data_IF_791897804963
#
_entry.id   IF_791897804963
#
_cell.length_a   1.000
_cell.length_b   1.000
_cell.length_c   1.000
_cell.angle_alpha   90.00
_cell.angle_beta   90.00
_cell.angle_gamma   90.00
#
_symmetry.space_group_name_H-M   'P 1'
#
loop_
_entity.id
_entity.type
_entity.pdbx_description
1 polymer ?
#
# COMPACT_ATOMS: atom_id res chain seq x y z
N UNK A 1 -7.71 -11.57 27.33
CA UNK A 1 -9.21 -11.32 28.13
C UNK A 1 -9.91 -12.98 28.03
N UNK A 2 -9.45 -13.63 27.21
CA UNK A 2 -10.13 -14.91 27.15
C UNK A 2 -9.91 -15.72 28.41
N UNK A 3 -8.53 -15.40 28.89
CA UNK A 3 -7.88 -16.14 30.40
C UNK A 3 -8.94 -15.73 31.27
N UNK A 4 -9.10 -14.05 31.79
CA UNK A 4 -9.56 -13.81 32.50
C UNK A 4 -10.92 -13.55 32.66
N UNK A 5 -11.83 -14.26 31.52
CA UNK A 5 -13.20 -15.18 31.36
C UNK A 5 -13.39 -15.99 31.81
N UNK A 6 -12.60 -17.33 31.59
CA UNK A 6 -12.00 -18.18 31.83
C UNK A 6 -11.76 -18.26 33.95
N UNK A 7 -11.69 -17.36 34.19
CA UNK A 7 -11.12 -17.14 35.79
C UNK A 7 -12.18 -16.39 36.64
N UNK A 8 -13.42 -16.33 35.52
CA UNK A 8 -14.78 -15.46 35.77
C UNK A 8 -14.83 -14.05 36.07
N UNK A 9 -13.84 -13.44 35.34
CA UNK A 9 -14.26 -11.61 35.56
C UNK A 9 -15.19 -12.01 34.59
N UNK A 10 -16.16 -11.36 34.87
CA UNK A 10 -17.07 -10.64 34.14
C UNK A 10 -17.36 -9.17 33.49
N UNK A 11 -17.45 -8.82 31.94
CA UNK A 11 -17.92 -7.36 31.54
C UNK A 11 -19.11 -7.22 31.36
N UNK A 12 -19.55 -5.94 30.44
CA UNK A 12 -20.66 -4.86 29.91
C UNK A 12 -20.81 -6.30 28.99
N UNK A 13 -22.30 -7.28 29.14
CA UNK A 13 -22.73 -7.91 28.28
C UNK A 13 -23.72 -7.24 27.11
N UNK A 14 -23.89 -6.06 26.83
CA UNK A 14 -24.28 -4.83 25.71
C UNK A 14 -23.47 -4.08 25.54
N UNK A 15 -22.04 -4.29 25.31
CA UNK A 15 -20.96 -3.87 24.73
C UNK A 15 -21.11 -3.88 23.59
N UNK A 16 -21.12 -4.21 22.45
CA UNK A 16 -21.72 -4.29 21.23
C UNK A 16 -23.41 -3.24 20.82
N UNK A 17 -23.63 -4.28 20.81
CA UNK A 17 -25.43 -3.63 20.85
C UNK A 17 -26.29 -2.61 21.68
N UNK A 18 -25.76 -2.46 23.30
CA UNK A 18 -25.94 -1.60 23.72
C UNK A 18 -26.28 -0.33 23.58
N UNK A 19 -27.27 0.42 24.48
CA UNK A 19 -27.84 1.95 23.83
C UNK A 19 -26.70 2.42 23.98
N UNK A 20 -25.52 2.90 24.96
CA UNK A 20 -24.02 3.19 25.00
C UNK A 20 -22.87 2.19 24.25
N UNK A 21 -23.52 0.87 23.43
CA UNK A 21 -22.92 0.25 23.28
C UNK A 21 -21.66 0.61 21.58
N UNK A 22 -20.87 0.02 21.25
CA UNK A 22 -19.47 0.67 20.93
C UNK A 22 -20.24 0.77 18.87
N UNK A 23 -21.64 -0.41 18.25
CA UNK A 23 -22.55 0.14 17.46
C UNK A 23 -22.92 1.85 17.29
N UNK A 24 -23.26 2.23 18.44
CA UNK A 24 -24.04 3.26 18.42
C UNK A 24 -23.15 4.71 18.86
N UNK A 25 -21.80 3.97 19.85
CA UNK A 25 -20.65 5.09 19.47
C UNK A 25 -19.95 5.30 17.82
N UNK A 26 -20.10 4.40 17.19
CA UNK A 26 -19.43 4.60 15.63
C UNK A 26 -20.37 4.85 14.54
N UNK A 27 -21.29 4.76 14.50
CA UNK A 27 -22.58 4.73 13.34
C UNK A 27 -23.53 5.10 14.23
N UNK A 28 -24.24 6.30 13.49
CA UNK A 28 -25.45 7.18 13.61
C UNK A 28 -27.00 5.97 13.58
N UNK A 29 -26.94 4.88 12.47
CA UNK A 29 -27.96 4.64 12.48
C UNK A 29 -27.00 2.29 12.27
N UNK A 30 -26.95 2.16 13.50
CA UNK A 30 -26.44 1.05 13.31
C UNK A 30 -27.35 -0.26 12.74
N UNK A 31 -27.03 -1.13 11.90
CA UNK A 31 -27.37 -2.45 11.53
C UNK A 31 -27.39 -3.37 12.55
N UNK A 32 -27.80 -3.58 13.68
CA UNK A 32 -27.48 -4.49 14.49
C UNK A 32 -27.43 -5.91 14.35
N UNK A 33 -28.69 -6.37 13.40
CA UNK A 33 -28.92 -7.43 12.53
C UNK A 33 -27.86 -8.12 12.01
N UNK A 34 -26.95 -7.23 11.35
CA UNK A 34 -25.76 -7.41 10.79
C UNK A 34 -24.64 -7.88 11.37
N UNK A 35 -24.14 -7.95 12.40
CA UNK A 35 -23.43 -8.27 13.50
C UNK A 35 -23.33 -9.94 13.65
N UNK A 36 -24.63 -10.95 12.94
CA UNK A 36 -24.13 -12.22 13.16
C UNK A 36 -24.61 -12.48 11.60
N UNK A 37 -24.19 -11.99 11.18
CA UNK A 37 -24.69 -12.36 9.16
C UNK A 37 -23.15 -13.02 8.86
N UNK A 38 -22.99 -14.29 8.87
CA UNK A 38 -22.36 -15.11 8.11
C UNK A 38 -21.34 -15.92 9.41
N UNK A 39 -22.32 -15.83 10.57
CA UNK A 39 -21.78 -16.60 11.47
C UNK A 39 -22.18 -17.95 11.03
N UNK A 40 -21.42 -18.97 11.09
CA UNK A 40 -21.51 -20.37 10.59
C UNK A 40 -21.75 -20.70 9.77
N UNK A 41 -21.18 -20.28 8.69
CA UNK A 41 -21.80 -20.38 6.75
C UNK A 41 -20.28 -20.89 6.79
N UNK A 42 -19.57 -20.92 7.55
CA UNK A 42 -18.04 -21.59 6.73
C UNK A 42 -17.27 -21.09 5.57
N UNK A 43 -17.33 -19.80 6.07
CA UNK A 43 -16.79 -18.66 5.28
C UNK A 43 -16.01 -17.93 6.51
N UNK A 44 -14.75 -17.71 6.46
CA UNK A 44 -13.90 -17.40 7.63
C UNK A 44 -13.19 -16.08 6.55
N UNK A 45 -13.34 -14.66 7.16
CA UNK A 45 -13.08 -13.42 6.70
C UNK A 45 -11.40 -13.20 6.59
N UNK A 46 -10.57 -14.24 7.05
CA UNK A 46 -9.50 -14.49 7.41
C UNK A 46 -8.66 -15.63 5.89
N UNK A 47 -9.56 -15.87 5.35
CA UNK A 47 -9.23 -16.55 3.87
C UNK A 47 -8.70 -15.30 2.85
N UNK A 48 -9.37 -14.19 2.88
CA UNK A 48 -9.26 -12.98 2.38
C UNK A 48 -9.22 -11.68 2.29
N UNK A 49 -7.70 -12.27 3.68
CA UNK A 49 -6.51 -11.32 3.84
C UNK A 49 -5.65 -10.79 2.91
N UNK A 50 -5.17 -9.34 2.92
CA UNK A 50 -4.33 -9.06 2.04
C UNK A 50 -3.10 -9.47 3.01
N UNK A 51 -1.13 -9.60 2.70
CA UNK A 51 -0.60 -9.72 3.14
C UNK A 51 0.76 -8.66 2.60
N UNK A 52 0.81 -7.59 3.42
CA UNK A 52 1.86 -6.62 3.03
C UNK A 52 3.53 -6.96 2.80
N UNK A 53 4.27 -7.39 2.09
CA UNK A 53 5.54 -7.55 1.49
C UNK A 53 6.30 -6.10 2.25
N UNK A 54 5.58 -5.16 2.34
CA UNK A 54 6.64 -4.01 1.90
C UNK A 54 5.93 -3.07 3.43
N UNK A 55 6.79 -2.47 3.97
CA UNK A 55 6.50 -1.31 5.72
C UNK A 55 5.69 -0.27 4.97
N UNK A 56 5.14 -0.10 4.18
CA UNK A 56 4.42 0.87 3.46
C UNK A 56 3.23 0.84 3.34
N UNK A 57 2.71 2.62 2.73
CA UNK A 57 1.41 2.04 2.66
C UNK A 57 0.79 1.05 1.39
N UNK A 58 -0.04 0.48 1.03
CA UNK A 58 -0.28 -0.48 0.37
C UNK A 58 -1.04 0.19 -0.90
N UNK A 59 -1.21 1.81 -1.19
CA UNK A 59 -1.14 2.52 -2.40
C UNK A 59 0.21 2.22 -3.34
N UNK A 60 1.28 1.65 -2.29
CA UNK A 60 2.33 2.06 -3.23
C UNK A 60 2.98 0.71 -3.55
N UNK A 61 2.26 -0.12 -3.20
CA UNK A 61 2.41 -1.54 -3.65
C UNK A 61 2.73 -2.28 -5.15
N UNK A 62 1.36 -1.59 -5.42
CA UNK A 62 1.92 -2.20 -7.01
C UNK A 62 2.84 -1.68 -7.74
N UNK A 63 3.15 -0.58 -7.69
CA UNK A 63 4.61 0.46 -8.12
C UNK A 63 5.74 -0.03 -7.60
N UNK A 64 5.91 -0.66 -6.32
CA UNK A 64 7.00 -1.42 -5.64
C UNK A 64 7.19 -2.87 -5.95
N UNK A 65 6.00 -3.65 -6.34
CA UNK A 65 6.09 -4.56 -7.36
C UNK A 65 6.57 -4.63 -8.54
N UNK A 66 6.17 -3.70 -9.38
CA UNK A 66 6.63 -3.01 -11.01
C UNK A 66 8.23 -2.83 -11.03
N UNK A 67 8.41 -1.81 -10.02
CA UNK A 67 10.17 -1.51 -9.94
C UNK A 67 10.36 -3.05 -9.37
N UNK A 68 10.26 -3.93 -8.79
CA UNK A 68 11.31 -5.17 -8.74
C UNK A 68 11.13 -5.98 -9.60
N UNK A 69 10.22 -5.84 -10.16
CA UNK A 69 10.19 -6.88 -11.58
C UNK A 69 10.71 -6.27 -12.30
N UNK A 70 10.99 -5.49 -13.01
CA UNK A 70 11.99 -4.24 -13.84
C UNK A 70 13.23 -4.45 -13.20
N UNK A 71 13.91 -3.61 -11.84
CA UNK A 71 15.01 -4.17 -11.62
C UNK A 71 15.44 -5.21 -11.73
N UNK A 72 14.72 -6.62 -11.71
CA UNK A 72 15.49 -7.95 -11.15
C UNK A 72 15.67 -9.24 -12.64
N UNK A 73 14.36 -8.42 -13.97
CA UNK A 73 14.26 -8.97 -15.42
C UNK A 73 15.16 -8.03 -16.25
N UNK A 74 15.65 -7.18 -16.25
CA UNK A 74 16.27 -6.11 -16.70
C UNK A 74 17.90 -6.15 -16.51
N UNK A 75 18.14 -6.07 -14.89
CA UNK A 75 19.14 -5.91 -14.39
C UNK A 75 19.50 -4.23 -13.67
N UNK A 76 18.35 -3.68 -14.18
CA UNK A 76 18.10 -2.16 -13.66
C UNK A 76 19.03 -1.39 -12.69
N UNK A 77 19.89 -0.52 -12.82
CA UNK A 77 20.18 0.12 -11.75
C UNK A 77 20.23 1.63 -11.32
N UNK A 78 20.19 2.37 -10.79
CA UNK A 78 20.29 3.36 -10.08
C UNK A 78 20.58 4.52 -11.36
N UNK A 79 21.85 3.84 -11.34
CA UNK A 79 22.51 4.58 -12.54
C UNK A 79 22.16 4.83 -13.98
N UNK A 80 21.38 3.51 -14.45
CA UNK A 80 21.02 3.22 -16.03
C UNK A 80 19.36 4.95 -15.69
N UNK A 81 18.91 5.17 -14.48
CA UNK A 81 18.03 6.11 -14.69
C UNK A 81 17.53 7.06 -15.41
N UNK A 82 17.40 7.62 -16.09
CA UNK A 82 17.11 9.22 -16.76
C UNK A 82 15.35 9.85 -15.90
N UNK A 83 14.59 8.91 -16.31
CA UNK A 83 13.20 9.27 -15.81
C UNK A 83 12.74 8.24 -15.03
N UNK A 84 11.42 8.52 -14.14
CA UNK A 84 10.23 7.24 -13.47
C UNK A 84 9.03 7.86 -13.83
N UNK A 85 8.16 7.80 -14.23
CA UNK A 85 7.14 8.13 -14.17
C UNK A 85 5.87 6.97 -13.81
N UNK A 86 4.76 6.95 -12.57
CA UNK A 86 4.09 5.98 -12.21
C UNK A 86 2.69 6.62 -12.06
N UNK A 87 1.92 6.02 -13.13
CA UNK A 87 0.50 5.99 -13.31
C UNK A 87 -0.08 5.41 -12.29
N UNK A 88 -0.93 6.29 -11.72
CA UNK A 88 -2.11 6.00 -10.83
C UNK A 88 -3.27 6.41 -10.80
N UNK A 89 -4.42 5.98 -10.03
CA UNK A 89 -5.63 6.40 -9.32
C UNK A 89 -5.78 7.70 -8.58
N UNK A 90 -6.98 8.63 -8.54
CA UNK A 90 -7.57 9.77 -8.15
C UNK A 90 -7.17 9.19 -6.48
N UNK A 91 -7.39 8.70 -5.54
CA UNK A 91 -7.28 8.48 -4.33
C UNK A 91 -5.26 7.78 -4.08
N UNK A 92 -4.71 7.27 -5.03
CA UNK A 92 -3.89 6.74 -4.59
C UNK A 92 -2.38 8.22 -4.84
N UNK A 93 -2.78 8.79 -5.77
CA UNK A 93 -2.26 10.34 -6.06
C UNK A 93 -2.41 11.61 -4.49
N UNK A 94 -4.08 11.43 -4.10
CA UNK A 94 -4.20 12.17 -3.06
C UNK A 94 -3.52 11.68 -1.85
N UNK A 95 -3.49 10.30 -1.71
CA UNK A 95 -2.76 9.92 -0.11
C UNK A 95 -1.19 9.35 0.12
N UNK A 96 -0.46 9.26 -1.13
CA UNK A 96 0.83 8.96 -1.33
C UNK A 96 1.45 9.63 -2.13
N UNK A 97 1.04 10.68 -2.88
CA UNK A 97 1.81 11.55 -3.78
C UNK A 97 2.63 12.55 -3.11
N UNK A 98 4.04 12.74 -2.46
CA UNK A 98 4.27 12.90 -1.31
C UNK A 98 5.98 13.05 -1.88
N UNK A 99 6.78 14.46 -2.26
CA UNK A 99 8.13 14.27 -3.44
C UNK A 99 9.13 14.37 -2.25
N UNK A 100 8.71 15.14 -1.37
CA UNK A 100 9.75 15.43 -0.39
C UNK A 100 9.35 15.32 1.19
N UNK A 101 9.36 13.59 1.45
CA UNK A 101 9.31 13.58 3.01
C UNK A 101 10.17 13.65 3.54
N UNK A 102 10.12 14.49 4.80
CA UNK A 102 10.95 14.65 5.48
C UNK A 102 11.28 13.53 6.99
N UNK A 103 10.35 12.79 7.27
CA UNK A 103 10.67 11.82 8.58
C UNK A 103 10.47 10.56 8.13
N UNK A 104 10.42 9.68 8.89
CA UNK A 104 10.00 8.01 8.43
C UNK A 104 8.66 7.64 8.49
N UNK A 105 7.79 8.66 8.95
CA UNK A 105 6.89 8.61 8.64
C UNK A 105 5.79 8.67 7.14
N UNK A 106 6.60 10.28 6.96
CA UNK A 106 5.90 10.44 5.21
C UNK A 106 6.62 9.72 4.37
N UNK A 107 7.96 9.30 4.43
CA UNK A 107 9.02 7.79 3.39
C UNK A 107 8.02 6.83 3.73
N UNK A 108 6.97 6.54 4.04
CA UNK A 108 5.85 5.25 3.89
C UNK A 108 4.93 5.64 3.26
N UNK A 109 4.61 7.39 3.17
CA UNK A 109 3.18 7.34 2.49
C UNK A 109 3.92 8.55 1.22
N UNK A 110 5.14 7.91 0.44
CA UNK A 110 6.08 8.69 -0.37
C UNK A 110 5.81 7.80 -1.49
N UNK A 111 5.03 7.65 -2.66
CA UNK A 111 5.36 6.71 -3.56
C UNK A 111 6.84 6.73 -4.29
N UNK A 112 7.48 7.80 -4.59
CA UNK A 112 8.54 8.25 -4.87
C UNK A 112 9.24 7.32 -4.20
N UNK A 113 9.37 7.85 -3.06
CA UNK A 113 10.94 7.42 -1.81
C UNK A 113 10.38 5.76 -2.05
N UNK A 114 9.28 5.29 -2.25
CA UNK A 114 9.03 3.75 -2.16
C UNK A 114 10.41 3.48 -3.22
N UNK A 115 9.40 3.80 -4.45
CA UNK A 115 9.64 3.45 -5.77
C UNK A 115 11.56 3.42 -5.85
N UNK A 116 11.80 4.46 -5.66
CA UNK A 116 13.33 5.09 -5.71
C UNK A 116 14.14 3.82 -4.37
N UNK A 117 13.48 3.88 -3.56
CA UNK A 117 14.02 2.81 -2.69
C UNK A 117 14.26 1.62 -2.94
N UNK A 118 13.01 0.99 -3.66
CA UNK A 118 13.06 -0.42 -4.25
C UNK A 118 14.16 -0.72 -5.37
N UNK A 119 14.45 0.20 -6.59
CA UNK A 119 15.58 -0.05 -7.26
C UNK A 119 16.64 -0.13 -6.80
N UNK A 120 17.24 1.21 -5.89
CA UNK A 120 18.28 0.80 -5.02
C UNK A 120 18.43 0.02 -4.00
N UNK A 121 17.72 -0.93 -3.30
CA UNK A 121 18.09 -1.70 -2.19
C UNK A 121 17.10 -3.14 -2.62
N UNK A 122 16.28 -3.27 -3.52
CA UNK A 122 15.63 -4.09 -3.64
C UNK A 122 14.86 -4.84 -2.81
N UNK A 123 14.18 -4.32 -2.04
CA UNK A 123 13.49 -4.39 -0.66
C UNK A 123 12.80 -2.77 -0.34
N UNK A 124 11.74 -3.14 0.63
CA UNK A 124 11.01 -1.65 1.38
C UNK A 124 10.89 -2.42 2.81
N UNK A 125 11.85 -3.16 3.37
CA UNK A 125 11.17 -3.77 4.57
C UNK A 125 11.53 -2.50 5.62
N UNK A 126 11.41 -2.49 6.78
CA UNK A 126 10.96 -1.90 8.38
C UNK A 126 12.72 -0.78 8.15
N UNK A 127 13.33 -1.24 7.87
CA UNK A 127 15.09 -0.61 8.41
C UNK A 127 15.27 0.60 7.41
N UNK A 128 14.14 0.60 6.11
CA UNK A 128 14.29 1.27 4.59
C UNK A 128 13.52 2.46 5.45
N UNK A 129 13.14 2.34 6.22
CA UNK A 129 12.43 3.76 6.84
C UNK A 129 12.75 4.26 8.58
N UNK A 130 14.53 3.61 8.92
CA UNK A 130 14.94 4.27 9.52
C UNK A 130 15.31 5.87 9.27
N UNK A 131 15.62 6.62 10.26
CA UNK A 131 16.23 7.71 10.51
C UNK A 131 17.06 8.67 9.71
N UNK A 132 18.22 7.33 9.96
CA UNK A 132 19.56 7.06 9.51
C UNK A 132 19.47 6.99 7.74
N UNK A 133 18.42 6.31 7.40
CA UNK A 133 18.27 5.35 5.88
C UNK A 133 17.70 6.94 4.97
N UNK A 134 16.42 7.14 5.93
CA UNK A 134 15.52 8.33 4.83
C UNK A 134 15.92 9.63 3.74
N UNK A 135 17.34 9.76 4.68
CA UNK A 135 18.45 11.10 3.83
C UNK A 135 19.33 10.37 2.92
N UNK A 136 18.93 9.33 2.46
CA UNK A 136 20.20 8.39 1.45
C UNK A 136 19.96 9.33 0.30
N UNK A 137 21.44 9.62 0.09
CA UNK A 137 21.61 10.50 -0.96
C UNK A 137 21.55 10.11 -2.84
N UNK A 138 21.47 8.97 -3.09
CA UNK A 138 21.12 8.45 -4.24
C UNK A 138 19.42 8.28 -4.42
N UNK A 139 19.05 7.55 -3.60
CA UNK A 139 17.25 7.46 -3.60
C UNK A 139 17.09 9.05 -3.44
N UNK A 140 17.26 9.62 -3.04
CA UNK A 140 16.74 11.11 -3.14
C UNK A 140 16.59 11.99 -4.54
N UNK A 141 17.77 11.80 -5.30
CA UNK A 141 18.03 11.76 -6.67
C UNK A 141 17.38 11.08 -7.53
N UNK A 142 16.97 9.14 -7.55
CA UNK A 142 16.05 9.02 -8.22
C UNK A 142 14.43 9.37 -7.73
N UNK A 143 14.44 10.25 -6.45
CA UNK A 143 12.77 10.84 -6.12
C UNK A 143 12.49 11.75 -6.98
N UNK A 144 13.72 12.88 -6.96
CA UNK A 144 13.76 14.24 -7.75
C UNK A 144 13.70 13.64 -9.45
N UNK A 145 13.95 12.25 -10.06
CA UNK A 145 13.41 12.17 -11.34
C UNK A 145 12.03 11.33 -11.38
N UNK A 146 11.15 11.23 -10.45
CA UNK A 146 10.37 10.40 -10.30
C UNK A 146 8.79 11.26 -10.39
N UNK A 147 8.18 11.67 -11.44
CA UNK A 147 6.80 11.98 -11.44
C UNK A 147 5.98 11.16 -11.02
N UNK A 148 4.29 11.38 -10.28
CA UNK A 148 3.64 10.79 -10.57
C UNK A 148 2.59 11.43 -11.14
N UNK A 149 1.93 11.01 -11.90
CA UNK A 149 0.49 11.59 -12.64
C UNK A 149 -0.78 10.60 -12.67
N UNK A 150 -1.85 11.04 -12.49
CA UNK A 150 -2.88 10.40 -12.15
C UNK A 150 -3.65 10.07 -13.93
N UNK A 151 -3.90 8.49 -14.03
CA UNK A 151 -3.91 7.68 -15.19
C UNK A 151 -5.76 7.34 -15.15
N UNK A 152 -6.35 7.84 -16.41
CA UNK A 152 -7.85 7.57 -16.80
C UNK A 152 -7.82 5.78 -16.75
N UNK A 153 -6.98 5.25 -17.67
CA UNK A 153 -6.91 3.48 -17.44
C UNK A 153 -7.04 2.94 -16.21
N UNK A 154 -6.14 3.49 -15.30
CA UNK A 154 -5.41 3.19 -13.87
C UNK A 154 -6.81 3.64 -13.17
N UNK A 155 -7.40 4.49 -13.34
CA UNK A 155 -8.68 5.11 -12.38
C UNK A 155 -10.01 3.74 -12.76
N UNK A 156 -10.14 3.93 -14.81
CA UNK A 156 -11.14 2.51 -14.70
C UNK A 156 -10.75 1.23 -13.59
N UNK A 157 -9.57 1.30 -13.71
CA UNK A 157 -9.32 -0.36 -13.45
C UNK A 157 -9.85 -0.34 -11.51
N UNK A 158 -9.67 0.77 -10.74
CA UNK A 158 -9.89 0.92 -9.84
C UNK A 158 -11.33 1.18 -10.05
N UNK A 159 -11.90 1.53 -10.56
CA UNK A 159 -13.88 2.07 -10.60
C UNK A 159 -14.38 0.65 -10.99
N UNK A 160 -13.61 0.04 -11.38
CA UNK A 160 -14.70 -1.47 -11.75
C UNK A 160 -14.73 -2.44 -10.90
N UNK A 161 -13.11 -2.15 -9.75
CA UNK A 161 -13.47 -3.04 -8.49
C UNK A 161 -11.99 -2.12 -7.70
N UNK A 162 -12.66 -1.97 -6.22
CA UNK A 162 -12.11 -0.90 -5.30
C UNK A 162 -11.02 -1.67 -4.68
N UNK A 163 -10.92 -3.21 -4.63
CA UNK A 163 -9.54 -3.74 -4.31
C UNK A 163 -8.73 -3.35 -5.12
N UNK A 164 -8.65 -3.59 -6.42
CA UNK A 164 -7.16 -3.20 -7.78
C UNK A 164 -6.71 -1.77 -6.70
N UNK A 165 -5.56 -1.88 -6.35
CA UNK A 165 -4.57 -0.72 -6.20
C UNK A 165 -4.15 -0.85 -7.20
N UNK A 166 -4.25 -0.64 -8.64
CA UNK A 166 -3.58 -0.64 -9.64
C UNK A 166 -2.45 0.71 -10.10
N UNK A 167 -1.24 0.45 -10.38
CA UNK A 167 -0.38 1.44 -10.67
C UNK A 167 0.19 0.66 -12.15
N UNK A 168 0.45 1.77 -12.80
CA UNK A 168 1.57 1.59 -13.76
C UNK A 168 2.83 2.40 -14.01
N UNK A 169 3.79 1.86 -13.85
CA UNK A 169 5.47 2.13 -14.36
C UNK A 169 6.15 2.14 -15.07
N UNK A 170 6.40 3.36 -15.53
CA UNK A 170 7.56 3.54 -16.59
C UNK A 170 8.78 4.22 -16.14
N UNK A 171 9.95 3.44 -16.78
CA UNK A 171 11.03 3.27 -16.44
C UNK A 171 12.15 3.99 -17.99
N UNK A 172 11.97 5.44 -18.10
CA UNK A 172 13.49 5.50 -19.13
C UNK A 172 14.85 5.34 -19.02
N UNK A 173 15.60 4.73 -19.52
CA UNK A 173 16.66 4.62 -19.44
C UNK A 173 17.57 5.44 -19.77
N UNK A 174 18.97 6.21 -19.66
CA UNK A 174 19.73 6.96 -20.63
C UNK A 174 20.49 6.19 -21.34
N UNK A 175 20.35 4.87 -21.91
CA UNK A 175 20.78 3.80 -23.01
C UNK A 175 19.39 4.03 -24.10
N UNK A 176 18.35 4.79 -23.89
CA UNK A 176 16.86 4.68 -24.61
C UNK A 176 16.26 3.99 -24.67
N UNK A 177 15.89 2.78 -23.45
CA UNK A 177 15.56 2.00 -23.41
C UNK A 177 14.89 2.44 -22.67
N UNK A 178 13.28 1.86 -22.72
CA UNK A 178 11.95 2.29 -22.20
C UNK A 178 11.05 1.01 -21.36
N UNK A 179 11.08 0.60 -20.12
CA UNK A 179 10.92 -0.12 -19.19
C UNK A 179 9.10 -0.19 -18.85
N UNK A 180 8.28 -0.78 -19.24
CA UNK A 180 7.39 -0.71 -18.61
C UNK A 180 6.35 -1.58 -17.94
N UNK A 181 6.07 -1.53 -17.07
CA UNK A 181 4.85 -2.69 -16.04
C UNK A 181 3.64 -1.97 -15.50
N UNK A 182 2.36 -2.72 -16.32
CA UNK A 182 1.22 -2.53 -14.87
C UNK A 182 0.92 -3.47 -14.11
N UNK A 183 0.70 -3.14 -12.91
CA UNK A 183 0.43 -4.17 -11.80
C UNK A 183 -0.97 -3.82 -11.13
N UNK A 184 -1.99 -4.80 -11.72
CA UNK A 184 -3.39 -4.30 -10.97
C UNK A 184 -3.01 -5.01 -9.76
N UNK A 185 -2.89 -5.94 -9.11
CA UNK A 185 -2.80 -7.08 -8.02
C UNK A 185 -1.59 -7.16 -7.34
N UNK A 186 -1.18 -6.14 -6.14
CA UNK A 186 0.19 -6.03 -5.72
C UNK A 186 0.53 -7.73 -5.50
N UNK A 187 1.61 -8.09 -5.07
CA UNK A 187 2.03 -9.49 -4.16
C UNK A 187 1.71 -9.11 -2.96
N UNK A 188 0.95 -10.35 -2.27
CA UNK A 188 0.12 -10.46 -0.92
C UNK A 188 -1.37 -10.15 -1.19
N UNK A 189 -1.66 -9.72 -1.97
CA UNK A 189 -3.33 -9.69 -2.22
C UNK A 189 -3.73 -11.29 -2.66
N UNK A 190 -5.20 -11.45 -1.71
CA UNK A 190 -6.01 -12.30 -2.60
C UNK A 190 -5.99 -12.67 -4.24
N UNK A 191 -5.91 -13.72 -4.85
CA UNK A 191 -6.64 -13.77 -6.10
C UNK A 191 -7.65 -13.63 -6.77
#
# INVERSE_FOLDING_TARGET
SAYLARAGFTGATKILEGEKGFCRAMVTEPHLEKLTDGLNDGIYKIDNNSFKPYACCKHSHAALYAMQVLRTEHGLKPDDVEAIEILVNEITDFLINNPQPENPYGCKFSIQYCVAGMLKYGDMGVDRFLTEVIGDAEVRSLMAKTKVMRDAAIEAVHAADAAKLASKLIVRCKDGRVLELQVDFPKGDPP
#
